data_IF_266507311635
#
_entry.id   IF_266507311635
#
_cell.length_a   1.000
_cell.length_b   1.000
_cell.length_c   1.000
_cell.angle_alpha   90.00
_cell.angle_beta   90.00
_cell.angle_gamma   90.00
#
_symmetry.space_group_name_H-M   'P 1'
#
loop_
_entity.id
_entity.type
_entity.pdbx_description
1 polymer ?
#
# COMPACT_ATOMS: atom_id res chain seq x y z
N UNK A 1 -14.81 31.08 -7.23
CA UNK A 1 -13.31 30.79 -6.98
C UNK A 1 -13.37 29.49 -5.99
N UNK A 2 -13.63 28.66 -6.44
CA UNK A 2 -14.03 27.42 -5.77
C UNK A 2 -12.20 26.87 -5.44
N UNK A 3 -11.95 26.55 -4.37
CA UNK A 3 -10.85 25.57 -3.79
C UNK A 3 -11.18 24.07 -3.51
N UNK A 4 -11.00 23.49 -4.76
CA UNK A 4 -11.26 21.78 -4.71
C UNK A 4 -9.87 21.57 -4.00
N UNK A 5 -10.25 21.18 -2.89
CA UNK A 5 -9.25 20.89 -1.80
C UNK A 5 -9.33 19.04 -2.20
N UNK A 6 -8.47 18.82 -3.61
CA UNK A 6 -8.72 17.10 -3.86
C UNK A 6 -8.09 16.41 -2.31
N UNK A 7 -9.03 15.36 -2.13
CA UNK A 7 -8.99 14.19 -1.23
C UNK A 7 -8.69 13.36 -2.09
N UNK A 8 -7.17 13.00 -2.49
CA UNK A 8 -6.97 11.69 -2.87
C UNK A 8 -7.42 10.87 -2.47
N UNK A 9 -7.49 9.65 -3.29
CA UNK A 9 -8.08 8.09 -2.43
C UNK A 9 -7.51 7.41 -1.90
N UNK A 10 -7.96 7.14 -0.77
CA UNK A 10 -7.28 6.07 0.25
C UNK A 10 -6.35 4.94 -0.45
N UNK A 11 -6.95 4.21 -1.92
CA UNK A 11 -6.09 3.48 -2.67
C UNK A 11 -4.88 3.94 -3.38
N UNK A 12 -5.05 5.46 -3.69
CA UNK A 12 -4.11 5.67 -4.76
C UNK A 12 -2.89 6.40 -3.72
N UNK A 13 -3.20 6.94 -2.15
CA UNK A 13 -2.16 7.02 -1.50
C UNK A 13 -1.25 6.07 -0.91
N UNK A 14 -2.13 5.20 -0.77
CA UNK A 14 -1.58 3.96 -0.66
C UNK A 14 -0.50 2.89 -1.65
N UNK A 15 -1.52 3.18 -3.06
CA UNK A 15 -0.37 2.76 -3.71
C UNK A 15 1.07 3.70 -4.32
N UNK A 16 0.89 4.88 -4.03
CA UNK A 16 1.93 6.13 -4.51
C UNK A 16 3.09 5.76 -2.96
N UNK A 17 2.26 5.50 -1.87
CA UNK A 17 3.49 5.00 -0.43
C UNK A 17 4.36 4.18 -1.16
N UNK A 18 3.73 2.62 -1.67
CA UNK A 18 3.74 1.36 -1.83
C UNK A 18 5.21 1.66 -2.80
N UNK A 19 5.03 2.62 -4.35
CA UNK A 19 5.73 2.84 -5.08
C UNK A 19 6.97 3.50 -4.65
N UNK A 20 7.31 4.66 -3.88
CA UNK A 20 7.87 5.63 -3.68
C UNK A 20 8.81 4.84 -2.71
N UNK A 21 8.28 3.57 -1.51
CA UNK A 21 8.98 2.87 -0.53
C UNK A 21 9.31 1.93 -1.26
N UNK A 22 9.44 1.39 -2.23
CA UNK A 22 10.31 0.26 -2.97
C UNK A 22 10.96 0.69 -4.38
N UNK A 23 10.87 2.10 -4.77
CA UNK A 23 11.75 2.70 -5.87
C UNK A 23 10.88 2.06 -7.55
N UNK A 24 9.82 2.44 -6.98
CA UNK A 24 9.11 1.34 -8.37
C UNK A 24 8.25 2.90 -8.95
N UNK A 25 8.05 2.71 -10.37
CA UNK A 25 7.24 3.46 -10.80
C UNK A 25 5.55 3.30 -11.43
N UNK A 26 5.09 4.04 -11.87
CA UNK A 26 3.50 3.42 -12.18
C UNK A 26 3.79 2.91 -13.59
N UNK A 27 5.09 3.23 -14.29
CA UNK A 27 5.09 2.11 -15.12
C UNK A 27 5.02 0.32 -15.09
N UNK A 28 5.85 0.11 -13.93
CA UNK A 28 6.01 -1.06 -13.06
C UNK A 28 4.53 -1.67 -12.88
N UNK A 29 3.95 -0.29 -11.93
CA UNK A 29 2.44 -0.84 -11.44
C UNK A 29 1.55 -1.42 -12.94
N UNK A 30 1.86 -0.72 -14.18
CA UNK A 30 0.82 -1.00 -15.52
C UNK A 30 1.40 -2.43 -15.82
N UNK A 31 2.47 -2.14 -15.79
CA UNK A 31 3.13 -3.90 -16.48
C UNK A 31 2.97 -5.17 -15.34
N UNK A 32 2.48 -4.77 -14.26
CA UNK A 32 2.53 -5.83 -13.31
C UNK A 32 0.73 -6.30 -12.75
N UNK A 33 0.01 -5.08 -13.44
CA UNK A 33 -1.60 -5.27 -13.47
C UNK A 33 -1.98 -5.61 -14.61
N UNK A 34 -1.22 -5.12 -15.75
CA UNK A 34 -1.65 -5.20 -16.75
C UNK A 34 -2.92 -4.21 -17.50
N UNK A 35 -3.00 -3.15 -16.19
CA UNK A 35 -4.07 -1.87 -16.19
C UNK A 35 -3.16 -0.97 -17.42
N UNK A 36 -4.18 -0.46 -18.09
CA UNK A 36 -3.67 1.24 -18.16
C UNK A 36 -3.70 2.34 -17.89
N UNK A 37 -3.09 3.12 -17.99
CA UNK A 37 -2.82 4.61 -17.17
C UNK A 37 -4.09 5.46 -17.15
N UNK A 38 -4.79 5.04 -17.92
CA UNK A 38 -6.32 6.06 -17.66
C UNK A 38 -7.08 5.07 -16.75
N UNK A 39 -7.18 4.33 -16.02
CA UNK A 39 -7.44 3.66 -14.99
C UNK A 39 -6.31 4.09 -13.24
N UNK A 40 -5.62 4.72 -13.52
CA UNK A 40 -5.02 5.60 -12.31
C UNK A 40 -5.33 6.20 -12.00
N UNK A 41 -5.97 7.76 -13.20
CA UNK A 41 -7.13 8.85 -13.24
C UNK A 41 -7.95 8.82 -12.62
N UNK A 42 -8.78 7.13 -12.30
CA UNK A 42 -10.22 7.00 -11.63
C UNK A 42 -9.68 6.33 -10.49
N UNK A 43 -8.58 5.76 -9.91
CA UNK A 43 -7.81 5.43 -8.87
C UNK A 43 -7.96 6.60 -7.75
N UNK A 44 -7.12 7.70 -8.67
CA UNK A 44 -6.97 8.78 -8.10
C UNK A 44 -8.17 9.70 -7.32
N UNK A 45 -9.07 9.60 -8.46
CA UNK A 45 -10.77 9.73 -8.31
C UNK A 45 -11.23 9.12 -6.88
N UNK A 46 -10.77 8.30 -6.69
CA UNK A 46 -11.71 7.33 -5.85
C UNK A 46 -12.64 6.36 -6.28
N UNK A 47 -12.12 5.81 -7.72
CA UNK A 47 -12.82 4.71 -8.40
C UNK A 47 -11.90 3.21 -7.57
N UNK A 48 -12.81 2.07 -7.28
CA UNK A 48 -12.08 0.97 -6.27
C UNK A 48 -11.67 0.28 -8.00
N UNK A 49 -11.55 -0.98 -7.30
CA UNK A 49 -10.31 -1.91 -8.28
C UNK A 49 -11.15 -3.41 -8.16
N UNK A 50 -10.96 -3.96 -9.03
CA UNK A 50 -11.51 -5.55 -8.83
C UNK A 50 -10.68 -6.29 -7.99
N UNK A 51 -11.06 -7.75 -7.75
CA UNK A 51 -9.94 -8.11 -7.07
C UNK A 51 -8.74 -9.02 -7.33
N UNK A 52 -8.98 -9.09 -8.68
CA UNK A 52 -7.56 -9.58 -9.59
C UNK A 52 -6.76 -8.39 -9.21
N UNK A 53 -7.05 -7.54 -10.00
CA UNK A 53 -5.99 -6.35 -9.31
C UNK A 53 -5.29 -5.96 -8.62
N UNK A 54 -6.08 -6.30 -7.25
CA UNK A 54 -5.82 -5.68 -5.98
C UNK A 54 -4.58 -7.00 -5.70
N UNK A 55 -5.12 -8.49 -6.14
CA UNK A 55 -4.16 -9.32 -6.09
C UNK A 55 -2.81 -9.12 -7.08
N UNK A 56 -2.80 -8.30 -8.19
CA UNK A 56 -1.48 -8.15 -9.07
C UNK A 56 -0.91 -7.21 -7.85
N UNK A 57 -1.48 -6.14 -7.91
CA UNK A 57 -0.20 -4.86 -6.98
C UNK A 57 0.17 -5.76 -5.28
N UNK A 58 -0.73 -6.50 -5.02
CA UNK A 58 0.02 -7.20 -3.59
C UNK A 58 1.31 -8.08 -4.40
N UNK A 59 0.61 -8.75 -5.03
CA UNK A 59 2.37 -9.30 -5.54
C UNK A 59 3.36 -8.82 -5.97
N UNK A 60 2.96 -7.61 -6.52
CA UNK A 60 3.93 -6.38 -6.93
C UNK A 60 4.50 -6.09 -5.47
N UNK A 61 3.73 -5.68 -4.57
CA UNK A 61 4.10 -5.06 -3.33
C UNK A 61 4.88 -5.81 -2.03
N UNK A 62 4.68 -7.31 -2.40
CA UNK A 62 4.64 -8.10 -1.38
C UNK A 62 3.99 -8.45 -0.26
N UNK A 63 3.16 -7.76 -0.44
CA UNK A 63 2.06 -7.35 0.81
C UNK A 63 0.88 -8.96 1.11
N UNK A 64 -0.14 -8.82 1.69
CA UNK A 64 -1.37 -9.51 1.96
C UNK A 64 -2.23 -9.35 0.81
N UNK A 65 -2.90 -9.84 -0.10
CA UNK A 65 -4.01 -9.49 -0.91
C UNK A 65 -5.11 -8.64 -0.10
N UNK A 66 -5.40 -9.17 1.31
CA UNK A 66 -6.55 -8.31 1.99
C UNK A 66 -6.16 -6.52 2.35
N UNK A 67 -4.89 -6.52 2.41
CA UNK A 67 -4.60 -4.97 2.64
C UNK A 67 -4.87 -4.23 1.49
N UNK A 68 -4.26 -4.75 0.24
CA UNK A 68 -4.60 -3.91 -1.02
C UNK A 68 -6.34 -3.77 -0.55
N UNK A 69 -7.19 -4.96 -0.63
CA UNK A 69 -8.19 -4.83 -1.15
C UNK A 69 -9.05 -3.54 0.65
N UNK A 70 -8.36 -3.95 1.68
CA UNK A 70 -8.97 -2.80 2.43
C UNK A 70 -8.76 -1.34 1.98
N UNK A 71 -7.22 -0.95 1.54
CA UNK A 71 -6.82 -0.19 0.79
C UNK A 71 -7.91 0.29 -0.35
N UNK A 72 -8.45 -0.61 -1.54
CA UNK A 72 -9.50 -0.54 -1.95
C UNK A 72 -10.70 0.06 -1.29
N UNK A 73 -11.34 -0.33 -0.43
CA UNK A 73 -12.51 -0.30 0.29
C UNK A 73 -13.34 -1.61 -0.07
N UNK A 74 -12.73 -2.41 -0.74
CA UNK A 74 -13.44 -3.57 -1.09
C UNK A 74 -13.54 -4.67 0.60
N UNK A 75 -13.50 -4.66 1.15
CA UNK A 75 -13.46 -4.71 2.38
C UNK A 75 -13.22 -4.30 3.57
N UNK A 76 -13.76 -3.92 4.70
CA UNK A 76 -12.89 -3.52 6.02
C UNK A 76 -11.54 -4.21 6.74
N UNK A 77 -11.26 -3.43 7.87
CA UNK A 77 -9.96 -3.53 8.65
C UNK A 77 -10.33 -5.42 9.11
N UNK A 78 -11.83 -4.79 9.82
CA UNK A 78 -12.46 -5.94 10.50
C UNK A 78 -12.59 -7.08 9.98
N UNK A 79 -13.21 -7.55 8.58
CA UNK A 79 -13.23 -8.20 7.83
C UNK A 79 -12.56 -9.27 7.49
N UNK A 80 -11.06 -8.35 7.10
CA UNK A 80 -9.86 -9.25 6.85
C UNK A 80 -9.39 -9.71 7.71
N UNK A 81 -9.65 -9.65 9.02
CA UNK A 81 -9.22 -10.02 10.53
C UNK A 81 -7.65 -9.59 10.88
N UNK A 82 -7.30 -8.97 9.38
CA UNK A 82 -5.52 -7.84 9.56
C UNK A 82 -4.90 -8.21 11.00
N UNK A 83 -4.58 -9.32 11.48
CA UNK A 83 -3.92 -9.66 12.27
C UNK A 83 -2.56 -9.26 12.34
N UNK A 84 -2.15 -7.86 12.30
CA UNK A 84 -0.77 -7.43 11.68
C UNK A 84 0.31 -8.57 12.60
N UNK A 85 0.98 -9.09 11.89
CA UNK A 85 1.79 -10.04 12.68
C UNK A 85 2.74 -9.40 13.12
N UNK A 86 3.57 -8.53 12.68
CA UNK A 86 4.11 -7.30 13.13
C UNK A 86 3.60 -6.03 13.73
N UNK A 87 3.81 -5.48 15.25
CA UNK A 87 3.93 -4.08 15.33
C UNK A 87 3.78 -3.17 13.92
N UNK A 88 2.66 -2.15 13.72
CA UNK A 88 3.01 -1.05 13.10
C UNK A 88 4.13 -0.28 13.42
N UNK A 89 5.03 -0.24 12.64
CA UNK A 89 6.54 0.63 13.01
C UNK A 89 6.01 1.99 13.61
N UNK A 90 4.67 2.54 13.38
CA UNK A 90 4.03 3.57 13.69
C UNK A 90 3.24 3.78 15.23
N UNK A 91 3.28 2.52 15.89
CA UNK A 91 2.90 2.26 17.11
C UNK A 91 3.88 2.09 17.65
N UNK A 92 4.87 2.06 17.77
CA UNK A 92 6.53 2.56 18.57
C UNK A 92 6.98 3.58 18.83
N UNK A 93 6.87 4.04 19.65
CA UNK A 93 8.19 5.16 20.11
C UNK A 93 9.65 5.15 18.89
N UNK A 94 10.03 6.46 18.53
CA UNK A 94 11.51 6.61 18.12
C UNK A 94 12.33 5.47 18.81
N UNK A 95 12.21 5.27 19.59
CA UNK A 95 13.62 4.70 20.71
C UNK A 95 13.29 3.58 20.41
N UNK A 96 11.93 2.68 20.38
CA UNK A 96 11.66 1.34 20.10
C UNK A 96 12.15 0.89 18.59
N UNK A 97 11.85 2.32 17.83
CA UNK A 97 11.96 1.69 16.30
C UNK A 97 13.36 1.42 15.93
N UNK A 98 14.33 2.39 16.58
CA UNK A 98 16.01 2.35 16.63
C UNK A 98 16.42 0.96 16.95
N UNK A 99 15.94 0.58 18.17
CA UNK A 99 16.15 -0.68 19.15
C UNK A 99 15.46 -1.64 18.17
N UNK A 100 14.60 -2.00 17.49
CA UNK A 100 14.23 -2.69 16.45
C UNK A 100 14.89 -2.75 15.29
N UNK A 101 15.15 -1.76 14.58
CA UNK A 101 16.25 -1.83 13.74
C UNK A 101 17.93 -2.46 14.04
N UNK A 102 18.38 -2.19 14.73
CA UNK A 102 19.69 -2.60 15.41
C UNK A 102 19.43 -3.89 15.75
N UNK A 103 18.28 -4.41 16.09
CA UNK A 103 18.55 -5.81 15.93
C UNK A 103 18.04 -6.69 14.84
N UNK A 104 17.51 -6.09 14.08
CA UNK A 104 17.35 -6.65 12.54
C UNK A 104 18.93 -6.73 12.14
N UNK A 105 19.42 -5.26 11.72
CA UNK A 105 20.62 -5.55 10.90
C UNK A 105 21.90 -6.34 11.69
N UNK A 106 21.79 -6.47 13.06
CA UNK A 106 22.74 -7.24 13.49
C UNK A 106 22.09 -8.77 13.10
N UNK A 107 21.39 -9.02 13.23
CA UNK A 107 21.08 -10.66 12.27
C UNK A 107 20.82 -10.89 11.26
N UNK A 108 21.17 -9.49 10.08
CA UNK A 108 21.74 -9.87 8.48
C UNK A 108 23.37 -9.32 8.73
N UNK A 109 23.94 -9.56 9.72
CA UNK A 109 25.16 -9.53 9.80
C UNK A 109 25.64 -10.89 10.04
N UNK A 110 25.32 -11.63 10.46
CA UNK A 110 25.33 -12.66 10.87
C UNK A 110 24.83 -14.06 9.67
#
# INVERSE_FOLDING_TARGET
MSEDSTTTSSLWTYIETNLENRGLSTGDLSRATGVHRSRFTDWRRGKSINIDTARAIARLFEVSPLEVMVAAELITADEAQLKHTRPDPADLTDDELVAELRRRLKRLAN
#
